data_IF_572003080006
#
_entry.id   IF_572003080006
#
_cell.length_a   1.000
_cell.length_b   1.000
_cell.length_c   1.000
_cell.angle_alpha   90.00
_cell.angle_beta   90.00
_cell.angle_gamma   90.00
#
_symmetry.space_group_name_H-M   'P 1'
#
loop_
_entity.id
_entity.type
_entity.pdbx_description
1 polymer ?
#
# COMPACT_ATOMS: atom_id res chain seq x y z
N UNK A 1 60.09 -17.78 -24.98
CA UNK A 1 60.39 -16.49 -25.81
C UNK A 1 59.09 -15.99 -27.00
N UNK A 2 58.66 -15.08 -27.09
CA UNK A 2 57.99 -14.43 -28.20
C UNK A 2 57.35 -13.41 -27.75
N UNK A 3 57.88 -12.10 -27.99
CA UNK A 3 57.44 -10.61 -28.01
C UNK A 3 56.59 -10.57 -28.90
N UNK A 4 55.62 -10.33 -28.68
CA UNK A 4 54.75 -9.70 -30.07
C UNK A 4 54.71 -7.97 -29.55
N UNK A 5 55.59 -7.13 -30.41
CA UNK A 5 55.73 -5.57 -29.86
C UNK A 5 54.57 -5.19 -31.20
N UNK A 6 53.24 -4.53 -30.98
CA UNK A 6 52.88 -3.60 -31.39
C UNK A 6 53.46 -2.31 -31.46
N UNK A 7 53.77 -1.58 -32.61
CA UNK A 7 54.84 -0.70 -32.56
C UNK A 7 52.77 0.58 -32.43
N UNK A 8 52.92 1.18 -32.12
CA UNK A 8 51.27 1.61 -31.73
C UNK A 8 52.23 3.39 -32.54
N UNK A 9 52.80 3.89 -33.86
CA UNK A 9 53.42 4.64 -34.29
C UNK A 9 52.64 6.08 -34.36
N UNK A 10 51.12 6.29 -34.35
CA UNK A 10 50.46 7.35 -34.42
C UNK A 10 48.94 7.16 -33.48
N UNK A 11 49.83 7.10 -32.05
CA UNK A 11 48.84 7.40 -31.41
C UNK A 11 48.99 8.51 -30.58
N UNK A 12 48.05 9.76 -30.27
CA UNK A 12 48.17 10.67 -29.49
C UNK A 12 48.05 10.38 -28.04
N UNK A 13 49.24 11.03 -27.25
CA UNK A 13 49.43 10.71 -26.07
C UNK A 13 48.32 10.71 -24.99
N UNK A 14 47.20 10.36 -24.81
CA UNK A 14 46.38 10.29 -23.47
C UNK A 14 46.68 10.39 -22.44
N UNK A 15 47.05 11.89 -21.56
CA UNK A 15 47.68 11.90 -20.43
C UNK A 15 47.21 11.07 -19.62
N UNK A 16 48.35 10.92 -18.75
CA UNK A 16 48.36 9.85 -17.61
C UNK A 16 47.14 10.06 -16.63
N UNK A 17 46.41 9.59 -16.28
CA UNK A 17 45.28 9.61 -15.51
C UNK A 17 45.39 8.98 -14.54
N UNK A 18 45.75 9.13 -13.34
CA UNK A 18 45.69 8.75 -11.65
C UNK A 18 44.47 8.38 -11.60
N UNK A 19 44.21 6.92 -11.35
CA UNK A 19 42.36 6.58 -10.60
C UNK A 19 42.75 5.94 -9.37
N UNK A 20 42.66 7.16 -8.21
CA UNK A 20 42.80 6.79 -6.84
C UNK A 20 41.59 6.23 -6.38
N UNK A 21 41.66 4.61 -6.18
CA UNK A 21 40.81 3.82 -5.86
C UNK A 21 40.54 4.02 -4.01
N UNK A 22 39.60 3.92 -3.52
CA UNK A 22 39.77 4.53 -2.00
C UNK A 22 39.61 3.27 -1.24
N UNK A 23 40.91 3.05 -0.49
CA UNK A 23 41.10 2.17 0.57
C UNK A 23 39.29 1.29 0.53
N UNK A 24 39.68 -0.08 -0.07
CA UNK A 24 38.58 -1.05 0.36
C UNK A 24 37.99 -0.97 1.59
N UNK A 25 36.90 -0.60 2.01
CA UNK A 25 35.85 -0.66 3.64
C UNK A 25 36.20 -2.23 3.83
N UNK A 26 37.06 -2.41 4.83
CA UNK A 26 37.34 -4.19 5.17
C UNK A 26 36.42 -4.44 6.11
N UNK A 27 35.00 -5.07 5.29
CA UNK A 27 34.35 -5.55 6.11
C UNK A 27 34.60 -6.64 6.36
N UNK A 28 35.17 -7.21 7.96
CA UNK A 28 34.62 -8.54 8.43
C UNK A 28 33.15 -9.56 8.32
N UNK A 29 33.20 -10.03 7.11
CA UNK A 29 31.94 -10.40 6.61
C UNK A 29 30.60 -10.31 7.61
N UNK A 30 30.14 -9.09 6.72
CA UNK A 30 28.63 -9.47 7.45
C UNK A 30 27.85 -10.19 6.73
N UNK A 31 27.51 -11.33 7.92
CA UNK A 31 26.49 -12.41 7.91
C UNK A 31 25.24 -11.79 8.52
N UNK A 32 24.37 -12.15 7.83
CA UNK A 32 23.15 -12.09 8.40
C UNK A 32 22.35 -13.21 9.18
N UNK A 33 23.14 -12.69 10.69
CA UNK A 33 22.65 -13.51 11.84
C UNK A 33 21.11 -14.49 11.69
N UNK A 34 19.52 -13.35 11.30
CA UNK A 34 18.81 -13.73 11.53
C UNK A 34 17.48 -12.90 10.55
N UNK A 35 17.01 -13.25 9.63
CA UNK A 35 15.57 -12.42 9.27
C UNK A 35 14.37 -13.08 9.86
N UNK A 36 13.90 -11.78 10.46
CA UNK A 36 12.21 -12.33 10.63
C UNK A 36 11.57 -11.75 9.55
N UNK A 37 11.41 -12.70 8.73
CA UNK A 37 10.16 -12.28 7.61
C UNK A 37 8.79 -12.10 7.89
N UNK A 38 8.02 -11.24 8.21
CA UNK A 38 6.97 -11.51 8.74
C UNK A 38 6.06 -12.10 7.70
N UNK A 39 6.34 -12.93 6.61
CA UNK A 39 5.30 -13.40 5.95
C UNK A 39 3.69 -13.30 5.97
N UNK A 40 2.83 -12.26 6.40
CA UNK A 40 1.78 -12.17 5.88
C UNK A 40 1.42 -12.21 4.23
N UNK A 41 1.05 -14.07 4.52
CA UNK A 41 0.80 -14.46 2.91
C UNK A 41 -0.33 -13.35 2.51
N UNK A 42 -1.34 -12.74 3.47
CA UNK A 42 -2.63 -12.41 2.58
C UNK A 42 -2.85 -10.97 3.55
N UNK A 43 -3.65 -10.40 2.25
CA UNK A 43 -3.36 -9.14 3.63
C UNK A 43 -5.20 -9.34 3.97
N UNK A 44 -5.70 -9.64 2.62
CA UNK A 44 -7.56 -10.25 3.46
C UNK A 44 -7.51 -11.31 3.66
N UNK A 45 -7.75 -11.69 4.97
CA UNK A 45 -7.66 -13.29 5.72
C UNK A 45 -9.29 -13.35 6.99
N UNK A 46 -9.58 -14.32 6.83
CA UNK A 46 -10.83 -15.01 8.24
C UNK A 46 -10.27 -14.50 9.47
N UNK A 47 -9.07 -14.91 9.62
CA UNK A 47 -8.06 -15.16 10.95
C UNK A 47 -8.01 -13.47 11.20
N UNK A 48 -7.72 -12.84 10.36
CA UNK A 48 -7.37 -11.20 10.90
C UNK A 48 -8.96 -10.52 10.84
N UNK A 49 -10.03 -11.13 10.73
CA UNK A 49 -11.66 -10.52 10.52
C UNK A 49 -11.65 -9.50 9.87
N UNK A 50 -10.72 -9.39 8.43
CA UNK A 50 -11.08 -8.25 7.52
C UNK A 50 -11.75 -8.60 6.10
N UNK A 51 -12.28 -9.88 6.27
CA UNK A 51 -12.79 -10.37 5.17
C UNK A 51 -13.96 -10.21 4.25
N UNK A 52 -14.99 -9.51 5.44
CA UNK A 52 -16.21 -8.96 4.91
C UNK A 52 -16.38 -7.26 4.83
N UNK A 53 -16.70 -6.90 4.31
CA UNK A 53 -17.75 -5.94 4.22
C UNK A 53 -19.45 -5.56 4.04
N UNK A 54 -19.30 -4.71 4.88
CA UNK A 54 -20.71 -4.76 5.37
C UNK A 54 -21.25 -3.42 4.94
N UNK A 55 -22.39 -3.42 3.93
CA UNK A 55 -22.91 -1.90 3.64
C UNK A 55 -24.42 -2.48 3.70
N UNK A 56 -25.46 -1.08 3.60
CA UNK A 56 -26.35 -0.46 3.90
C UNK A 56 -27.16 0.11 2.72
N UNK A 57 -28.01 -0.60 1.87
CA UNK A 57 -28.96 -0.05 1.15
C UNK A 57 -30.24 0.39 1.55
N UNK A 58 -31.25 1.35 1.48
CA UNK A 58 -32.26 1.42 1.79
C UNK A 58 -32.83 0.73 3.42
N UNK A 59 -31.90 1.14 4.35
CA UNK A 59 -32.22 0.65 5.25
C UNK A 59 -32.06 -0.84 6.05
N UNK A 60 -31.60 -1.79 4.62
CA UNK A 60 -31.45 -3.53 5.13
C UNK A 60 -29.75 -3.48 4.82
N UNK A 61 -29.23 -4.23 5.89
CA UNK A 61 -27.97 -4.85 5.96
C UNK A 61 -27.42 -5.82 4.73
N UNK A 62 -26.32 -5.50 3.95
CA UNK A 62 -26.01 -6.31 3.10
C UNK A 62 -24.28 -6.95 3.44
N UNK A 63 -23.58 -7.65 3.09
CA UNK A 63 -22.52 -7.80 3.26
C UNK A 63 -21.32 -8.45 1.85
N UNK A 64 -20.48 -8.14 1.63
CA UNK A 64 -19.41 -8.85 0.27
C UNK A 64 -18.54 -9.50 1.66
N UNK A 65 -18.64 -10.91 0.92
CA UNK A 65 -17.72 -11.62 1.68
C UNK A 65 -16.12 -12.11 0.62
N UNK A 66 -15.20 -11.46 0.91
CA UNK A 66 -13.98 -11.83 0.30
C UNK A 66 -13.16 -13.60 0.84
N UNK A 67 -12.79 -13.83 -0.26
CA UNK A 67 -11.85 -14.72 0.04
C UNK A 67 -10.45 -14.98 0.27
N UNK A 68 -10.10 -15.79 1.21
CA UNK A 68 -8.52 -15.59 1.60
C UNK A 68 -7.76 -15.36 0.49
N UNK A 69 -6.36 -13.99 0.49
CA UNK A 69 -5.93 -14.02 -0.42
C UNK A 69 -5.26 -12.64 0.33
N UNK A 70 -4.30 -12.40 -1.14
CA UNK A 70 -3.65 -11.06 -1.56
C UNK A 70 -4.18 -10.20 -2.60
N UNK A 71 -5.17 -8.90 -2.10
CA UNK A 71 -5.81 -8.27 -2.92
C UNK A 71 -4.89 -7.11 -3.37
N UNK A 72 -5.17 -6.59 -4.51
CA UNK A 72 -4.79 -5.37 -4.75
C UNK A 72 -6.12 -4.37 -4.60
N UNK A 73 -5.89 -3.21 -4.84
CA UNK A 73 -7.03 -2.47 -4.84
C UNK A 73 -7.89 -2.36 -6.41
N UNK A 74 -7.48 -2.73 -7.11
CA UNK A 74 -8.14 -2.81 -8.62
C UNK A 74 -8.88 -4.62 -8.47
N UNK A 75 -8.21 -5.76 -7.65
CA UNK A 75 -8.91 -6.49 -7.65
C UNK A 75 -10.05 -6.88 -6.60
N UNK A 76 -10.03 -5.82 -5.30
CA UNK A 76 -11.47 -5.42 -4.87
C UNK A 76 -12.06 -4.49 -5.55
N UNK A 77 -11.81 -4.18 -6.34
CA UNK A 77 -13.34 -3.84 -7.00
C UNK A 77 -14.02 -4.48 -8.62
N UNK A 78 -13.03 -5.31 -8.74
CA UNK A 78 -13.24 -6.74 -9.37
C UNK A 78 -14.09 -7.29 -8.16
N UNK A 79 -14.12 -7.52 -7.39
CA UNK A 79 -14.76 -8.25 -6.59
C UNK A 79 -16.27 -7.73 -6.00
N UNK A 80 -16.50 -6.28 -6.34
CA UNK A 80 -17.63 -5.54 -6.12
C UNK A 80 -17.59 -5.44 -7.47
N UNK A 81 -17.68 -5.48 -8.44
CA UNK A 81 -18.41 -5.95 -9.89
C UNK A 81 -18.91 -6.98 -10.27
N UNK A 82 -17.84 -7.70 -9.36
CA UNK A 82 -18.77 -9.22 -10.08
C UNK A 82 -19.92 -9.66 -8.79
N UNK A 83 -19.98 -8.82 -7.53
CA UNK A 83 -20.88 -8.74 -6.36
C UNK A 83 -22.43 -8.17 -7.17
N UNK A 84 -21.61 -7.07 -7.15
CA UNK A 84 -22.99 -6.65 -8.04
C UNK A 84 -23.77 -6.58 -9.47
N UNK A 85 -22.80 -7.42 -10.04
CA UNK A 85 -22.93 -7.90 -11.49
C UNK A 85 -22.98 -6.58 -12.25
N UNK A 86 -22.55 -5.62 -12.24
CA UNK A 86 -22.47 -4.76 -12.97
C UNK A 86 -21.33 -4.00 -13.07
N UNK A 87 -20.42 -3.49 -14.13
CA UNK A 87 -18.90 -2.60 -14.45
C UNK A 87 -18.72 -1.53 -13.48
N UNK A 88 -19.96 -1.11 -13.53
CA UNK A 88 -19.73 0.32 -11.87
C UNK A 88 -20.54 0.21 -10.85
N UNK A 89 -19.99 -0.62 -10.14
CA UNK A 89 -20.54 -0.65 -8.59
C UNK A 89 -21.09 0.36 -7.68
N UNK A 90 -22.07 0.60 -7.30
CA UNK A 90 -22.15 1.29 -6.16
C UNK A 90 -21.25 1.90 -5.22
N UNK A 91 -20.14 0.98 -5.35
CA UNK A 91 -19.37 1.37 -3.99
C UNK A 91 -18.30 0.79 -5.22
N UNK A 92 -16.95 1.62 -4.85
CA UNK A 92 -15.77 1.93 -5.64
C UNK A 92 -14.47 2.02 -4.35
N UNK A 93 -13.45 1.73 -4.81
CA UNK A 93 -12.11 2.45 -4.20
C UNK A 93 -11.45 2.84 -4.86
N UNK A 94 -10.57 3.89 -4.62
CA UNK A 94 -9.91 4.82 -5.60
C UNK A 94 -8.55 5.33 -4.45
N UNK A 95 -7.50 5.91 -5.15
CA UNK A 95 -6.30 6.94 -4.20
C UNK A 95 -6.69 8.17 -4.86
N UNK A 96 -6.55 9.02 -3.39
CA UNK A 96 -6.54 10.07 -3.53
C UNK A 96 -5.13 10.17 -3.68
N UNK A 97 -4.34 10.26 -5.20
CA UNK A 97 -2.94 10.80 -5.65
C UNK A 97 -2.03 11.55 -4.58
N UNK A 98 -2.62 12.62 -4.53
CA UNK A 98 -1.96 13.34 -3.66
C UNK A 98 -1.47 13.20 -2.53
N UNK A 99 -1.97 12.51 -1.62
CA UNK A 99 -2.14 11.64 -0.31
C UNK A 99 -2.13 10.40 -0.46
N UNK A 100 -1.95 9.48 -1.16
CA UNK A 100 -1.28 8.11 -1.58
C UNK A 100 -2.59 7.00 -0.39
N UNK A 101 -3.99 7.98 -0.09
CA UNK A 101 -4.95 7.36 0.84
C UNK A 101 -5.81 6.71 -0.28
N UNK A 102 -6.12 5.50 0.34
CA UNK A 102 -7.60 5.01 -0.06
C UNK A 102 -8.67 6.02 0.33
N UNK A 103 -9.56 6.12 -0.83
CA UNK A 103 -10.99 6.40 -1.33
C UNK A 103 -12.18 5.82 -1.36
N UNK A 104 -13.25 5.63 -0.50
CA UNK A 104 -14.25 4.74 -0.81
C UNK A 104 -15.55 6.10 -1.42
N UNK A 105 -15.75 5.65 -3.02
CA UNK A 105 -16.87 6.08 -3.65
C UNK A 105 -18.05 5.64 -3.44
N UNK A 106 -19.17 6.29 -2.76
CA UNK A 106 -20.33 5.77 -2.33
C UNK A 106 -21.86 6.18 -3.17
N UNK A 107 -22.21 5.63 -4.19
CA UNK A 107 -24.11 6.02 -4.53
C UNK A 107 -24.97 6.18 -4.00
N UNK A 108 -25.90 7.04 -3.65
CA UNK A 108 -26.39 8.06 -3.10
C UNK A 108 -27.27 6.70 -2.40
N UNK A 109 -27.21 6.69 -1.28
CA UNK A 109 -28.44 5.48 -0.69
C UNK A 109 -27.49 4.90 -0.19
N UNK A 110 -25.94 4.58 -0.44
CA UNK A 110 -25.64 3.63 0.59
C UNK A 110 -24.41 4.22 1.13
N UNK A 111 -24.21 3.47 2.45
CA UNK A 111 -23.62 3.33 4.10
C UNK A 111 -22.80 2.23 4.07
N UNK A 112 -21.84 2.28 4.47
CA UNK A 112 -20.82 1.49 4.66
C UNK A 112 -21.02 1.54 6.29
N UNK A 113 -20.73 0.17 6.66
CA UNK A 113 -20.23 -0.23 8.36
C UNK A 113 -19.08 -1.30 8.88
N UNK A 114 -18.36 -0.75 9.47
CA UNK A 114 -17.20 -1.22 9.25
C UNK A 114 -17.10 -2.24 10.94
N UNK A 115 -18.23 -1.72 11.35
CA UNK A 115 -18.40 -2.33 12.95
C UNK A 115 -18.54 -3.60 12.52
N UNK A 116 -17.76 -4.44 13.62
CA UNK A 116 -17.60 -5.56 14.18
C UNK A 116 -16.37 -6.48 13.02
N UNK A 117 -15.70 -5.80 12.28
CA UNK A 117 -14.66 -6.16 11.56
C UNK A 117 -13.56 -5.45 11.44
N UNK A 118 -12.64 -5.57 10.53
CA UNK A 118 -11.24 -5.21 10.47
C UNK A 118 -10.94 -4.48 9.05
N UNK A 119 -11.66 -4.00 8.61
CA UNK A 119 -11.15 -3.67 7.06
C UNK A 119 -10.90 -2.53 7.11
N UNK A 120 -11.53 -1.80 7.41
CA UNK A 120 -11.11 -0.11 7.38
C UNK A 120 -9.98 -0.16 7.92
N UNK A 121 -8.72 -0.70 8.55
CA UNK A 121 -7.61 -1.06 9.00
C UNK A 121 -6.52 -1.10 8.09
N UNK A 122 -7.13 -1.88 7.10
CA UNK A 122 -6.18 -2.22 5.76
C UNK A 122 -6.57 -1.36 4.83
N UNK A 123 -7.91 -0.49 4.35
CA UNK A 123 -7.84 0.23 3.66
C UNK A 123 -7.29 1.77 4.67
N UNK A 124 -7.26 1.80 5.88
CA UNK A 124 -6.50 3.25 6.53
C UNK A 124 -7.23 4.04 6.66
N UNK A 125 -8.38 3.80 6.60
CA UNK A 125 -9.09 4.19 7.90
C UNK A 125 -9.16 4.19 9.41
N UNK A 126 -8.79 5.61 9.94
CA UNK A 126 -9.09 5.74 11.36
C UNK A 126 -10.12 6.48 11.61
N UNK A 127 -10.66 6.36 13.22
CA UNK A 127 -11.60 6.81 13.57
C UNK A 127 -11.41 8.02 14.01
N UNK A 128 -11.38 9.21 13.68
CA UNK A 128 -11.27 10.25 14.50
C UNK A 128 -12.02 10.67 15.43
N UNK A 129 -12.14 9.97 16.82
CA UNK A 129 -12.69 11.34 17.60
C UNK A 129 -12.91 12.88 17.87
N UNK A 130 -13.61 13.20 16.83
CA UNK A 130 -13.65 14.48 17.01
C UNK A 130 -14.26 15.08 18.50
N UNK A 131 -13.45 15.13 19.76
CA UNK A 131 -14.13 15.92 20.94
C UNK A 131 -14.81 17.17 20.13
N UNK A 132 -16.04 17.02 20.31
CA UNK A 132 -16.93 18.56 20.34
C UNK A 132 -16.28 19.10 21.55
N UNK A 133 -15.45 20.14 21.06
CA UNK A 133 -15.46 21.20 22.44
C UNK A 133 -16.70 22.24 22.47
N UNK A 134 -17.75 21.67 23.22
CA UNK A 134 -18.69 22.15 23.61
C UNK A 134 -18.43 24.39 23.88
N UNK A 135 -18.37 24.56 22.70
CA UNK A 135 -18.24 26.24 23.32
C UNK A 135 -18.86 26.63 24.40
N UNK A 136 -18.88 26.76 25.52
CA UNK A 136 -19.24 27.32 26.66
C UNK A 136 -19.90 28.53 26.33
N UNK A 137 -20.70 29.05 26.06
CA UNK A 137 -21.42 30.43 25.16
C UNK A 137 -21.22 30.88 27.13
N UNK A 138 -20.35 31.78 27.28
CA UNK A 138 -20.98 32.72 28.12
C UNK A 138 -21.95 33.70 28.06
N UNK A 139 -23.01 33.47 28.35
CA UNK A 139 -23.79 34.00 28.78
C UNK A 139 -23.65 35.66 29.27
N UNK A 140 -23.50 36.86 29.52
CA UNK A 140 -23.15 37.95 29.80
C UNK A 140 -24.55 38.53 30.25
N UNK A 141 -24.80 38.25 31.38
CA UNK A 141 -26.22 38.61 32.16
C UNK A 141 -26.65 40.19 32.41
#
# INVERSE_FOLDING_TARGET
>A
MRSQTLDAKDADKSEDFTINFKVPIKVNKIALKSMKMWSSWFNIHEKFNNHILKYIYKGVEHQIKFDNGNYMMSELNEEYQDHFGIKKPPIELDVHQATSRFVIKLDTGYAIDFTGYELDKILGFEEKNLRSTKAKSKIYS
#
